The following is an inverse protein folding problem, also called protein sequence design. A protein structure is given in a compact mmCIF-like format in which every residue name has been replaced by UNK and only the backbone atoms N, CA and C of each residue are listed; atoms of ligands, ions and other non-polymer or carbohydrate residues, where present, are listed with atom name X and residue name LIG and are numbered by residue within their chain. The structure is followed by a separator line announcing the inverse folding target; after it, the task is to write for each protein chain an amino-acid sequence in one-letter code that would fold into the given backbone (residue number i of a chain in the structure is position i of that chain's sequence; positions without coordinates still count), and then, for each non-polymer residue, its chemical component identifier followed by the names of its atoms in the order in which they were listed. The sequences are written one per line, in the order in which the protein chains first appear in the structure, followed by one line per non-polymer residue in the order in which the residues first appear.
data_IF_368874636705
#
_entry.id   IF_368874636705
#
_cell.length_a   1.000
_cell.length_b   1.000
_cell.length_c   1.000
_cell.angle_alpha   90.00
_cell.angle_beta   90.00
_cell.angle_gamma   90.00
#
_symmetry.space_group_name_H-M   'P 1'
#
loop_
_entity.id
_entity.type
_entity.pdbx_description
1 polymer ?
#
# COMPACT_ATOMS: atom_id res chain seq x y z
N UNK A 1 4.23 -43.86 -20.35
CA UNK A 1 4.35 -42.91 -19.35
C UNK A 1 2.71 -42.87 -18.28
N UNK A 2 2.43 -42.57 -17.39
CA UNK A 2 0.57 -42.79 -16.94
C UNK A 2 0.79 -41.56 -16.97
N UNK A 3 -0.68 -41.50 -17.22
CA UNK A 3 -1.10 -40.22 -16.96
C UNK A 3 -1.53 -39.49 -15.40
N UNK A 4 -1.41 -40.52 -14.94
CA UNK A 4 -1.79 -39.51 -13.34
C UNK A 4 -0.64 -39.11 -12.49
N UNK A 5 0.60 -39.17 -13.15
CA UNK A 5 1.85 -39.00 -12.79
C UNK A 5 2.26 -37.15 -13.30
N UNK A 6 1.70 -37.12 -14.58
CA UNK A 6 1.43 -35.93 -14.93
C UNK A 6 0.63 -34.81 -14.30
N UNK A 7 -0.10 -35.34 -13.57
CA UNK A 7 -1.48 -34.37 -12.83
C UNK A 7 -0.88 -33.66 -11.37
N UNK A 8 -0.21 -34.92 -10.85
CA UNK A 8 0.77 -34.67 -9.67
C UNK A 8 2.26 -33.67 -9.59
N UNK A 9 2.45 -33.53 -10.98
CA UNK A 9 3.53 -32.33 -11.31
C UNK A 9 3.02 -31.04 -11.03
N UNK A 10 2.24 -31.30 -12.02
CA UNK A 10 1.49 -29.55 -12.33
C UNK A 10 1.18 -28.92 -10.96
N UNK A 11 0.41 -30.00 -9.96
CA UNK A 11 0.41 -28.98 -8.32
C UNK A 11 1.22 -29.20 -7.33
N UNK A 12 2.21 -29.63 -7.88
CA UNK A 12 3.58 -29.63 -7.13
C UNK A 12 3.71 -28.41 -6.68
N UNK A 13 4.19 -28.11 -8.35
CA UNK A 13 5.01 -26.45 -8.95
C UNK A 13 4.28 -24.99 -8.26
N UNK A 14 2.40 -25.76 -8.49
CA UNK A 14 1.96 -24.29 -7.91
C UNK A 14 2.21 -24.10 -6.44
N UNK A 15 2.02 -25.24 -6.22
CA UNK A 15 1.92 -25.07 -4.24
C UNK A 15 3.23 -24.66 -3.48
N UNK A 16 4.34 -24.99 -4.45
CA UNK A 16 5.78 -24.02 -4.26
C UNK A 16 5.96 -22.56 -4.16
N UNK A 17 5.03 -21.92 -5.12
CA UNK A 17 4.87 -20.82 -4.93
C UNK A 17 3.48 -20.17 -4.30
N UNK A 18 2.78 -20.63 -3.85
CA UNK A 18 1.56 -20.27 -2.78
C UNK A 18 2.18 -20.56 -1.12
N UNK A 19 3.44 -20.92 -1.45
CA UNK A 19 3.85 -20.65 0.46
C UNK A 19 4.79 -20.37 1.23
N UNK A 20 5.02 -19.49 0.40
CA UNK A 20 5.95 -18.12 1.09
C UNK A 20 5.32 -17.53 1.98
N UNK A 21 5.34 -17.77 2.96
CA UNK A 21 4.97 -17.07 4.63
C UNK A 21 4.72 -15.84 4.26
N UNK A 22 3.14 -15.16 4.12
CA UNK A 22 2.78 -13.67 4.54
C UNK A 22 3.82 -12.79 5.62
N UNK A 23 4.69 -13.40 6.47
CA UNK A 23 5.23 -12.67 6.89
C UNK A 23 6.94 -12.57 6.84
N UNK A 24 6.70 -12.42 5.58
CA UNK A 24 8.21 -11.67 4.96
C UNK A 24 7.68 -10.17 4.98
N UNK A 25 6.44 -9.74 4.14
CA UNK A 25 6.58 -8.19 4.01
C UNK A 25 6.58 -7.57 5.23
N UNK A 26 6.23 -7.90 6.48
CA UNK A 26 6.19 -7.07 7.55
C UNK A 26 7.14 -6.38 8.08
N UNK A 27 8.08 -7.14 7.96
CA UNK A 27 9.48 -6.44 8.59
C UNK A 27 10.25 -4.85 7.44
N UNK A 28 10.19 -5.55 6.13
CA UNK A 28 10.27 -4.45 5.32
C UNK A 28 9.82 -2.94 5.24
N UNK A 29 8.89 -2.54 5.54
CA UNK A 29 8.66 -1.36 6.01
C UNK A 29 8.75 -0.87 7.08
N UNK A 30 8.79 -1.42 7.99
CA UNK A 30 9.49 -1.00 9.33
C UNK A 30 11.02 -1.02 10.09
N UNK A 31 11.67 -1.45 9.39
CA UNK A 31 13.62 -1.24 9.44
C UNK A 31 14.36 -0.57 8.38
N UNK A 32 13.09 0.48 7.75
CA UNK A 32 13.51 1.67 7.11
C UNK A 32 13.90 3.49 7.20
N UNK A 33 13.50 3.35 8.98
CA UNK A 33 13.85 4.26 9.95
C UNK A 33 13.33 5.74 9.31
N UNK A 34 12.48 5.27 8.49
CA UNK A 34 11.52 7.06 7.89
C UNK A 34 10.28 7.06 8.92
N UNK A 35 10.08 6.60 9.68
CA UNK A 35 9.31 6.63 10.66
C UNK A 35 9.24 8.11 12.14
N UNK A 36 8.86 9.10 11.74
CA UNK A 36 8.70 9.98 13.01
C UNK A 36 7.20 9.97 14.30
N UNK A 37 7.95 9.31 14.94
CA UNK A 37 7.05 8.93 16.20
C UNK A 37 6.42 10.24 16.89
N UNK A 38 6.24 11.45 16.79
CA UNK A 38 6.02 12.57 17.30
C UNK A 38 4.26 13.01 16.94
N UNK A 39 3.27 12.10 16.23
CA UNK A 39 2.11 12.33 15.79
C UNK A 39 0.54 12.04 17.08
N UNK A 40 0.39 12.66 17.62
CA UNK A 40 -0.64 12.70 18.65
C UNK A 40 -1.64 13.13 17.77
N UNK A 41 -2.40 11.38 18.29
CA UNK A 41 -4.01 11.12 17.02
C UNK A 41 -4.68 12.14 18.00
N UNK A 42 -4.44 12.65 19.12
CA UNK A 42 -5.10 13.19 19.64
C UNK A 42 -5.95 15.02 19.19
N UNK A 43 -5.15 14.81 17.93
CA UNK A 43 -4.93 16.12 16.94
C UNK A 43 -5.56 15.84 15.77
N UNK A 44 -6.28 14.65 15.17
CA UNK A 44 -7.00 13.94 14.83
C UNK A 44 -8.04 14.48 15.20
N UNK A 45 -9.31 15.32 14.24
CA UNK A 45 -10.29 15.54 14.62
C UNK A 45 -11.06 14.55 13.55
N UNK A 46 -12.25 13.81 14.51
CA UNK A 46 -12.56 12.65 14.14
C UNK A 46 -14.03 13.75 13.50
N UNK A 47 -14.57 15.16 13.57
CA UNK A 47 -15.47 15.13 12.91
C UNK A 47 -15.17 15.92 11.42
N UNK A 48 -15.26 15.04 10.41
CA UNK A 48 -15.05 15.59 8.72
C UNK A 48 -16.14 16.75 8.62
N UNK A 49 -15.52 17.96 7.97
CA UNK A 49 -16.47 19.01 7.16
C UNK A 49 -17.08 18.87 6.13
N UNK A 50 -16.67 17.78 5.70
CA UNK A 50 -17.46 17.78 4.16
C UNK A 50 -18.70 17.58 3.93
N UNK A 51 -19.43 16.95 5.51
CA UNK A 51 -20.68 16.83 5.77
C UNK A 51 -21.70 17.23 6.74
N UNK A 52 -22.35 18.02 7.03
CA UNK A 52 -23.23 18.13 7.70
C UNK A 52 -23.93 17.22 8.95
N UNK A 53 -23.76 16.54 9.60
CA UNK A 53 -24.24 15.50 10.44
C UNK A 53 -23.83 14.08 9.96
N UNK A 54 -22.74 13.59 9.34
CA UNK A 54 -21.45 12.82 9.28
C UNK A 54 -20.68 12.60 10.08
N UNK A 55 -20.77 11.70 10.83
CA UNK A 55 -19.47 11.64 12.04
C UNK A 55 -19.23 10.63 11.12
N UNK A 56 -18.07 10.99 9.95
CA UNK A 56 -17.46 9.96 9.27
C UNK A 56 -15.87 9.90 10.11
N UNK A 57 -15.85 8.65 9.78
CA UNK A 57 -14.16 8.48 10.53
C UNK A 57 -13.47 7.01 10.22
N UNK A 58 -13.54 6.76 9.19
CA UNK A 58 -12.67 5.80 8.54
C UNK A 58 -11.38 5.41 9.89
N UNK A 59 -10.47 6.52 10.47
CA UNK A 59 -9.82 6.36 11.18
C UNK A 59 -10.41 4.95 12.50
N UNK A 60 -10.87 5.42 12.91
CA UNK A 60 -11.88 4.46 13.84
C UNK A 60 -12.54 3.17 13.71
N UNK A 61 -12.51 2.79 12.80
CA UNK A 61 -12.86 1.66 11.85
C UNK A 61 -11.75 0.67 12.08
N UNK A 62 -10.53 1.33 11.44
CA UNK A 62 -8.81 0.58 11.20
C UNK A 62 -8.29 0.25 12.65
N UNK A 63 -8.40 1.39 13.72
CA UNK A 63 -7.43 1.67 14.40
C UNK A 63 -7.49 0.36 15.76
N UNK A 64 -8.26 -0.26 15.96
CA UNK A 64 -8.43 -1.60 16.45
C UNK A 64 -7.30 -2.63 15.75
N UNK A 65 -6.96 -2.65 14.45
CA UNK A 65 -6.05 -3.29 14.10
C UNK A 65 -4.81 -2.95 14.18
N UNK A 66 -4.22 -1.69 14.34
CA UNK A 66 -3.06 -1.12 14.27
C UNK A 66 -2.15 -1.48 15.30
N UNK A 67 -0.47 -1.05 14.81
CA UNK A 67 0.32 -1.24 16.35
C UNK A 67 -0.10 -0.10 17.24
N UNK A 68 -1.20 0.91 17.59
CA UNK A 68 -1.57 1.95 18.32
C UNK A 68 -0.76 2.84 17.87
N UNK A 69 0.57 3.22 17.09
CA UNK A 69 1.00 4.29 17.15
C UNK A 69 1.38 5.09 15.85
N UNK A 70 0.90 6.50 15.63
CA UNK A 70 0.53 6.97 14.28
C UNK A 70 2.30 7.15 14.31
N UNK A 71 2.48 7.57 13.05
CA UNK A 71 3.78 8.17 12.69
C UNK A 71 3.68 9.01 11.24
N UNK A 72 4.41 9.92 11.01
CA UNK A 72 4.41 10.71 10.21
C UNK A 72 5.81 9.59 9.58
N UNK A 73 5.74 10.10 8.08
CA UNK A 73 6.62 9.27 7.20
C UNK A 73 7.74 9.89 6.85
N UNK A 74 9.03 9.43 6.25
CA UNK A 74 9.88 10.63 5.81
C UNK A 74 10.05 9.65 4.45
N UNK A 75 11.45 10.06 4.04
CA UNK A 75 12.28 9.11 2.48
C UNK A 75 12.18 7.38 3.12
N UNK A 76 11.51 6.63 2.41
CA UNK A 76 11.79 5.29 2.11
C UNK A 76 13.63 5.23 1.22
N UNK A 77 14.14 4.13 1.92
CA UNK A 77 15.36 3.29 1.02
C UNK A 77 15.27 1.41 1.17
N UNK A 78 14.48 1.23 -0.13
CA UNK A 78 14.86 -0.48 0.18
C UNK A 78 15.73 -1.14 -0.32
N UNK A 79 16.40 -1.73 0.63
CA UNK A 79 17.48 -2.80 0.69
C UNK A 79 17.61 -4.13 -0.52
N UNK A 80 16.22 -4.16 -1.08
CA UNK A 80 15.99 -4.67 -2.69
C UNK A 80 15.18 -4.52 -3.04
N UNK A 81 14.81 -4.84 -4.75
CA UNK A 81 13.99 -4.33 -5.32
C UNK A 81 12.50 -4.66 -4.36
N UNK A 82 11.52 -4.14 -4.81
CA UNK A 82 10.36 -3.92 -4.09
C UNK A 82 8.75 -3.83 -4.67
N UNK A 83 7.97 -4.25 -4.72
CA UNK A 83 6.82 -4.27 -5.50
C UNK A 83 5.90 -3.29 -4.35
N UNK A 84 5.28 -2.27 -5.05
CA UNK A 84 4.91 -1.72 -3.47
C UNK A 84 2.34 -1.70 -4.45
N UNK A 85 1.99 -2.59 -3.27
CA UNK A 85 0.99 -2.32 -4.30
C UNK A 85 -0.11 -1.54 -3.37
N UNK A 86 -0.60 -0.79 -3.58
CA UNK A 86 -1.65 0.28 -3.45
C UNK A 86 -3.40 0.01 -3.43
N UNK A 87 -3.84 0.35 -2.49
CA UNK A 87 -5.69 -0.35 -2.75
C UNK A 87 -6.19 1.11 -1.64
N UNK A 88 -6.85 1.85 -2.61
CA UNK A 88 -7.75 3.17 -1.83
C UNK A 88 -9.10 2.61 -1.07
N UNK A 89 -9.35 2.69 0.18
CA UNK A 89 -10.45 2.53 1.60
C UNK A 89 -11.18 3.62 1.48
N UNK A 90 -10.95 4.45 1.34
CA UNK A 90 -11.72 6.29 0.93
C UNK A 90 -12.50 6.19 0.08
N UNK A 91 -13.49 6.90 -0.21
CA UNK A 91 -14.14 6.95 -1.25
C UNK A 91 -13.44 7.87 -2.02
N UNK A 92 -13.59 8.82 -3.56
CA UNK A 92 -13.10 9.42 -4.69
C UNK A 92 -12.28 10.58 -3.45
N UNK A 93 -10.94 10.45 -3.85
CA UNK A 93 -10.03 12.08 -3.31
C UNK A 93 -10.36 13.71 -3.86
N UNK A 94 -11.52 13.81 -3.57
CA UNK A 94 -11.89 15.26 -3.89
C UNK A 94 -11.35 16.09 -3.08
N UNK A 95 -10.65 16.92 -3.35
CA UNK A 95 -10.35 18.68 -2.92
C UNK A 95 -11.54 19.30 -1.96
N UNK A 96 -11.08 19.18 -0.85
CA UNK A 96 -12.14 20.08 0.17
C UNK A 96 -13.56 19.53 0.38
N UNK A 97 -13.72 18.02 -0.30
CA UNK A 97 -14.32 17.23 -0.12
C UNK A 97 -15.52 17.54 -1.42
N UNK A 98 -15.37 18.67 -1.82
CA UNK A 98 -16.20 19.57 -3.05
C UNK A 98 -15.86 18.29 -4.67
N UNK A 99 -16.97 17.44 -4.50
CA UNK A 99 -17.28 16.76 -5.54
C UNK A 99 -17.07 17.16 -7.16
N UNK A 100 -15.79 18.02 -7.23
CA UNK A 100 -15.97 18.61 -8.81
C UNK A 100 -14.68 17.78 -9.25
N UNK A 101 -15.40 16.60 -10.40
CA UNK A 101 -14.75 16.05 -11.42
C UNK A 101 -13.06 16.50 -11.61
N UNK A 102 -12.94 17.47 -11.72
CA UNK A 102 -11.90 18.24 -12.26
C UNK A 102 -10.58 18.48 -10.97
N UNK A 103 -11.18 18.49 -9.53
CA UNK A 103 -10.20 18.76 -8.47
C UNK A 103 -10.43 17.07 -7.89
N UNK A 104 -9.62 16.41 -8.48
CA UNK A 104 -9.35 14.51 -8.20
C UNK A 104 -7.96 14.65 -7.83
N UNK A 105 -7.30 14.01 -6.69
CA UNK A 105 -5.98 14.13 -5.89
C UNK A 105 -5.05 12.74 -6.95
N UNK A 106 -3.86 12.98 -7.19
CA UNK A 106 -3.16 11.44 -7.35
C UNK A 106 -2.74 11.24 -6.29
N UNK A 107 -2.53 10.29 -5.98
CA UNK A 107 -1.25 9.53 -5.26
C UNK A 107 -0.71 8.28 -5.46
N UNK A 108 1.09 8.85 -5.07
CA UNK A 108 1.99 8.09 -5.68
C UNK A 108 3.85 8.63 -5.13
N UNK A 109 4.82 8.61 -5.26
CA UNK A 109 5.79 8.98 -5.04
C UNK A 109 6.74 10.10 -5.58
N UNK A 110 7.66 10.87 -5.21
CA UNK A 110 8.45 11.49 -5.17
C UNK A 110 9.87 11.08 -5.26
N UNK A 111 10.93 10.64 -6.37
CA UNK A 111 12.01 10.24 -6.72
C UNK A 111 12.70 11.09 -5.98
N UNK A 112 14.54 10.73 -6.46
CA UNK A 112 15.19 11.65 -5.58
C UNK A 112 15.55 12.74 -6.69
N UNK A 113 15.05 12.85 -7.85
CA UNK A 113 15.36 14.03 -8.52
C UNK A 113 14.12 15.07 -8.54
N UNK A 114 13.02 14.72 -7.65
CA UNK A 114 12.23 15.77 -7.51
C UNK A 114 10.42 15.13 -8.13
N UNK A 115 11.06 13.94 -9.12
CA UNK A 115 10.25 13.94 -10.20
C UNK A 115 9.00 13.06 -9.22
N UNK A 116 7.34 13.79 -9.50
CA UNK A 116 6.37 13.28 -9.11
C UNK A 116 6.11 11.91 -10.19
N UNK A 117 5.85 10.84 -9.97
CA UNK A 117 4.75 9.46 -10.67
C UNK A 117 3.50 9.22 -9.62
N UNK A 118 2.55 9.24 -10.48
CA UNK A 118 1.64 9.26 -9.96
C UNK A 118 1.25 6.85 -9.88
N UNK A 119 0.87 6.50 -8.70
CA UNK A 119 0.91 5.24 -8.73
C UNK A 119 -0.77 4.70 -8.95
N UNK A 120 -1.70 5.27 -7.94
CA UNK A 120 -2.94 5.54 -8.61
C UNK A 120 -3.83 6.75 -8.77
N UNK A 121 -4.49 6.67 -9.79
CA UNK A 121 -5.01 7.29 -10.85
C UNK A 121 -5.69 8.14 -9.99
N UNK A 122 -5.66 9.58 -11.04
CA UNK A 122 -6.92 10.30 -10.30
C UNK A 122 -8.10 10.62 -10.30
N UNK A 123 -8.99 10.37 -9.21
CA UNK A 123 -10.03 10.22 -8.96
C UNK A 123 -10.22 8.80 -8.75
N UNK A 124 -9.11 7.69 -8.40
CA UNK A 124 -9.76 6.09 -7.98
C UNK A 124 -10.42 6.62 -6.76
N UNK A 125 -11.46 5.84 -6.76
CA UNK A 125 -12.59 5.37 -6.11
C UNK A 125 -12.95 4.35 -4.63
N UNK A 126 -13.50 3.89 -3.90
CA UNK A 126 -13.40 3.09 -3.14
C UNK A 126 -12.56 1.70 -3.74
N UNK A 127 -11.66 0.97 -3.46
CA UNK A 127 -10.76 0.05 -4.03
C UNK A 127 -10.59 0.17 -5.12
N UNK A 128 -9.66 1.13 -5.48
CA UNK A 128 -9.11 1.36 -6.55
C UNK A 128 -7.58 1.19 -6.37
N UNK A 129 -6.92 0.65 -7.35
CA UNK A 129 -5.49 0.29 -6.97
C UNK A 129 -4.99 0.77 -8.04
N UNK A 130 -3.13 0.60 -7.56
CA UNK A 130 -2.41 1.02 -8.29
C UNK A 130 -0.89 -0.07 -7.85
N UNK A 131 0.34 0.08 -8.41
CA UNK A 131 1.14 -0.64 -8.79
C UNK A 131 2.22 0.04 -9.07
N UNK A 132 3.83 -0.42 -7.98
CA UNK A 132 4.89 0.51 -8.07
C UNK A 132 5.85 -0.57 -8.29
N UNK A 133 7.10 -0.36 -8.66
CA UNK A 133 8.45 -1.11 -8.26
C UNK A 133 9.45 0.26 -8.18
N UNK A 134 9.74 -0.43 -7.23
CA UNK A 134 10.60 0.40 -6.70
C UNK A 134 11.82 -0.07 -6.35
N UNK A 135 13.10 0.26 -7.11
CA UNK A 135 14.50 -0.24 -7.58
C UNK A 135 15.21 -0.38 -5.68
N UNK A 136 15.89 -1.70 -5.71
CA UNK A 136 16.79 -1.35 -5.09
C UNK A 136 17.58 -0.14 -4.64
N UNK A 137 17.80 0.42 -3.38
CA UNK A 137 18.69 1.68 -3.18
C UNK A 137 18.17 3.02 -4.07
N UNK A 138 16.92 2.75 -4.60
CA UNK A 138 16.61 4.21 -4.59
C UNK A 138 15.71 4.77 -3.62
N UNK A 139 15.81 6.18 -3.43
CA UNK A 139 14.62 6.80 -2.44
C UNK A 139 13.80 7.17 -3.01
N UNK A 140 13.11 7.17 -2.41
CA UNK A 140 11.50 8.26 -2.85
C UNK A 140 11.15 8.60 -1.62
N UNK A 141 9.85 9.32 -1.80
CA UNK A 141 8.76 9.85 -0.79
C UNK A 141 7.43 9.65 -0.81
N UNK A 142 6.24 9.11 -0.23
CA UNK A 142 5.22 9.25 -0.73
C UNK A 142 4.74 10.57 -1.20
N UNK A 143 3.88 10.84 -1.66
CA UNK A 143 2.82 12.12 -1.99
C UNK A 143 1.72 12.04 -2.54
N UNK A 144 0.94 13.02 -2.34
CA UNK A 144 -0.13 13.45 -3.03
C UNK A 144 0.13 14.95 -3.71
N UNK A 145 -0.24 14.69 -5.32
CA UNK A 145 -0.47 15.66 -5.58
C UNK A 145 -2.02 16.12 -6.14
N UNK A 146 -2.44 16.99 -5.25
CA UNK A 146 -3.85 17.57 -5.30
C UNK A 146 -4.83 17.88 -6.16
N UNK A 147 -5.99 18.10 -6.21
CA UNK A 147 -6.94 18.84 -6.96
C UNK A 147 -6.44 20.46 -7.15
N UNK A 148 -5.69 21.29 -6.31
CA UNK A 148 -5.30 22.44 -6.96
C UNK A 148 -3.80 22.78 -6.93
N UNK A 149 -3.18 21.49 -7.36
CA UNK A 149 -1.94 21.50 -7.88
C UNK A 149 -1.06 21.29 -6.94
N UNK A 150 -1.11 21.38 -5.53
CA UNK A 150 -0.19 21.32 -4.64
C UNK A 150 0.30 19.92 -4.47
N UNK A 151 1.42 19.53 -4.37
CA UNK A 151 2.17 18.52 -3.94
C UNK A 151 2.37 18.54 -2.37
N UNK A 152 1.77 17.04 -2.01
CA UNK A 152 2.72 16.98 -0.42
C UNK A 152 3.02 15.94 -0.46
N UNK A 153 4.50 15.90 -0.20
CA UNK A 153 4.80 14.43 0.32
C UNK A 153 5.24 14.32 1.88
N UNK A 154 5.57 13.28 1.98
CA UNK A 154 5.67 12.19 3.28
C UNK A 154 6.22 13.34 4.42
N UNK A 155 8.06 13.88 3.92
CA UNK A 155 8.46 14.78 4.41
C UNK A 155 8.04 16.06 4.63
N UNK A 156 7.66 16.43 5.74
CA UNK A 156 6.67 17.92 5.88
C UNK A 156 7.83 18.76 5.79
N UNK A 157 9.16 19.07 5.80
CA UNK A 157 9.69 20.03 5.48
C UNK A 157 9.76 20.55 3.94
N UNK A 158 9.38 19.32 3.27
CA UNK A 158 9.00 19.88 1.63
C UNK A 158 8.05 20.15 1.24
N UNK A 159 7.15 20.41 2.40
CA UNK A 159 5.78 20.74 2.16
C UNK A 159 5.41 21.96 1.89
N UNK A 160 4.70 22.72 1.14
CA UNK A 160 4.20 24.54 1.21
C UNK A 160 3.85 25.25 2.10
N UNK A 161 3.91 24.38 3.08
CA UNK A 161 3.50 24.99 4.08
C UNK A 161 3.85 24.90 5.26
N UNK A 162 5.02 23.29 5.16
CA UNK A 162 5.57 22.80 6.14
C UNK A 162 5.14 21.86 7.24
N UNK A 163 3.56 21.69 6.90
CA UNK A 163 2.78 20.52 7.68
C UNK A 163 2.71 19.03 7.16
N UNK A 164 2.71 18.68 8.04
CA UNK A 164 2.18 16.75 7.94
C UNK A 164 0.76 16.86 7.25
N UNK A 165 1.30 16.11 5.85
CA UNK A 165 -0.03 15.96 5.18
C UNK A 165 -0.27 14.47 5.05
N UNK A 166 0.80 13.28 5.53
CA UNK A 166 0.58 12.26 5.38
C UNK A 166 0.73 11.70 6.67
N UNK A 167 -0.09 10.89 7.29
CA UNK A 167 0.31 9.84 8.41
C UNK A 167 -0.28 8.59 8.17
N UNK A 168 0.58 7.50 9.11
CA UNK A 168 0.41 6.06 8.89
C UNK A 168 0.09 5.01 9.80
N UNK A 169 -0.58 3.90 9.48
CA UNK A 169 -0.30 2.77 10.74
C UNK A 169 0.22 1.77 10.31
N UNK A 170 0.93 1.13 10.82
CA UNK A 170 0.83 -0.31 10.42
C UNK A 170 0.10 -1.56 10.98
N UNK A 171 -0.14 -1.95 10.01
CA UNK A 171 -0.97 -3.25 10.57
C UNK A 171 -0.48 -4.36 11.23
N UNK A 172 -1.06 -4.88 12.68
CA UNK A 172 -0.29 -5.39 13.51
C UNK A 172 -0.76 -6.81 13.62
N UNK A 173 -1.89 -7.56 12.54
CA UNK A 173 -2.66 -8.99 12.95
C UNK A 173 -2.92 -8.85 11.38
N UNK A 174 -3.33 -10.04 10.91
CA UNK A 174 -3.80 -10.42 9.82
C UNK A 174 -5.46 -10.34 10.00
N UNK A 175 -6.11 -9.99 9.29
CA UNK A 175 -7.79 -9.42 9.67
C UNK A 175 -8.54 -8.79 8.19
N UNK A 176 -9.86 -9.31 8.25
CA UNK A 176 -11.36 -8.91 7.33
C UNK A 176 -11.65 -8.17 7.96
N UNK A 177 -11.34 -6.43 7.19
CA UNK A 177 -12.58 -5.17 7.89
C UNK A 177 -13.49 -5.03 7.44
N UNK A 178 -14.43 -4.77 7.57
CA UNK A 178 -15.74 -4.27 7.06
C UNK A 178 -15.89 -2.84 7.47
N UNK A 179 -15.26 -1.66 6.55
CA UNK A 179 -15.73 -0.33 6.85
C UNK A 179 -17.17 -0.04 6.40
N UNK A 180 -18.14 0.22 7.54
CA UNK A 180 -19.19 0.45 6.97
C UNK A 180 -19.77 1.48 6.75
N UNK A 181 -21.63 1.83 6.20
CA UNK A 181 -21.90 2.66 5.40
C UNK A 181 -21.90 4.40 6.03
N UNK A 182 -21.47 3.85 7.82
CA UNK A 182 -21.70 5.14 8.27
C UNK A 182 -20.21 6.01 8.19
N UNK A 183 -19.20 5.00 7.63
CA UNK A 183 -17.89 4.90 7.72
C UNK A 183 -17.71 5.63 6.02
N UNK A 184 -18.11 5.69 4.91
CA UNK A 184 -17.64 5.33 3.89
C UNK A 184 -19.49 6.17 2.88
N UNK A 185 -19.44 7.11 3.21
CA UNK A 185 -20.10 8.38 2.10
C UNK A 185 -21.50 7.21 1.38
N UNK A 186 -21.98 6.64 2.23
CA UNK A 186 -23.04 5.55 1.51
C UNK A 186 -22.70 4.49 1.43
N UNK A 187 -21.56 3.80 0.87
CA UNK A 187 -20.77 3.06 0.65
C UNK A 187 -20.42 2.19 2.04
N UNK A 188 -20.39 1.01 1.59
CA UNK A 188 -19.41 -0.33 2.28
C UNK A 188 -18.34 -0.87 1.86
N UNK A 189 -17.17 -1.07 2.26
CA UNK A 189 -16.27 -1.67 1.59
C UNK A 189 -15.92 -3.15 2.64
N UNK A 190 -15.18 -4.15 2.18
CA UNK A 190 -14.91 -4.99 3.02
C UNK A 190 -13.10 -5.49 2.36
N UNK A 191 -12.27 -5.37 3.30
CA UNK A 191 -10.73 -6.09 2.81
C UNK A 191 -10.18 -6.41 3.92
N UNK A 192 -9.13 -7.28 3.05
CA UNK A 192 -8.05 -7.94 4.31
C UNK A 192 -6.99 -7.11 4.15
N UNK A 193 -6.56 -7.09 5.25
CA UNK A 193 -5.25 -6.41 6.05
C UNK A 193 -4.59 -7.50 6.32
N UNK A 194 -3.33 -7.52 5.87
CA UNK A 194 -1.88 -8.02 6.72
C UNK A 194 -1.34 -8.03 7.57
N UNK A 195 -0.75 -8.57 8.13
CA UNK A 195 0.18 -7.93 9.37
C UNK A 195 1.28 -6.98 8.49
N UNK A 196 2.07 -6.07 8.93
CA UNK A 196 2.99 -5.25 8.26
C UNK A 196 2.52 -4.56 7.24
N UNK A 197 1.13 -4.21 6.32
CA UNK A 197 0.43 -3.42 5.69
C UNK A 197 0.69 -2.14 6.55
N UNK A 198 0.24 -0.91 5.50
CA UNK A 198 0.32 -0.14 6.24
C UNK A 198 -1.04 0.61 5.73
N UNK A 199 -1.62 1.40 6.78
CA UNK A 199 -2.57 2.28 6.20
C UNK A 199 -2.05 3.79 6.36
N UNK A 200 -2.29 4.17 5.26
CA UNK A 200 -2.03 5.89 5.04
C UNK A 200 -3.09 6.85 4.98
N UNK A 201 -3.10 7.75 5.32
CA UNK A 201 -4.26 8.70 6.02
C UNK A 201 -3.74 10.15 5.55
N UNK A 202 -4.91 10.67 4.44
CA UNK A 202 -4.21 12.06 3.94
C UNK A 202 -4.96 13.29 3.46
N UNK A 203 -4.39 14.50 3.93
CA UNK A 203 -4.52 16.08 4.18
C UNK A 203 -4.38 16.05 2.47
N UNK A 204 -5.25 16.67 2.15
CA UNK A 204 -5.20 17.15 0.76
C UNK A 204 -5.18 18.45 0.73
N UNK A 205 -5.33 19.35 1.80
CA UNK A 205 -5.55 21.62 1.48
C UNK A 205 -4.25 21.75 2.23
N UNK A 206 -4.21 22.81 2.89
CA UNK A 206 -3.12 23.68 3.11
C UNK A 206 -3.21 23.30 4.64
N UNK A 207 -2.41 23.62 6.02
CA UNK A 207 -2.79 23.95 7.12
C UNK A 207 -3.33 25.50 7.45
N UNK A 208 -2.67 26.17 6.63
CA UNK A 208 -3.05 27.94 6.59
C UNK A 208 -3.61 28.49 5.17
N UNK A 209 -4.64 29.49 5.17
CA UNK A 209 -5.13 30.19 4.38
C UNK A 209 -6.21 29.09 3.80
N UNK A 210 -6.65 28.40 4.13
CA UNK A 210 -8.01 27.53 3.86
C UNK A 210 -9.24 29.04 4.16
N UNK A 211 -9.27 29.99 2.98
CA UNK A 211 -10.24 30.58 3.20
C UNK A 211 -11.60 30.09 3.24
N UNK A 212 -11.92 29.39 3.60
CA UNK A 212 -13.36 28.93 3.53
C UNK A 212 -14.73 29.78 4.69
N UNK A 213 -13.80 31.17 3.77
CA UNK A 213 -14.69 32.36 4.78
C UNK A 213 -16.30 32.63 4.96
N UNK A 214 -16.76 31.64 4.09
CA UNK A 214 -18.03 31.71 4.12
C UNK A 214 -18.91 31.32 4.76
N UNK A 215 -17.60 29.98 4.93
CA UNK A 215 -18.64 29.34 6.48
C UNK A 215 -18.41 29.02 7.61
N UNK A 216 -17.00 29.78 7.78
CA UNK A 216 -16.64 29.85 9.60
C UNK A 216 -16.55 31.37 9.79
N UNK A 217 -17.39 32.34 9.85
CA UNK A 217 -17.73 33.80 9.94
C UNK A 217 -17.26 34.30 11.28
N UNK A 218 -16.91 32.87 12.21
CA UNK A 218 -17.15 33.60 13.91
C UNK A 218 -15.57 32.97 14.53
N UNK A 219 -15.35 31.63 13.89
CA UNK A 219 -14.11 30.66 14.92
C UNK A 219 -12.79 30.76 13.82
N UNK A 220 -12.22 30.78 14.04
CA UNK A 220 -10.74 30.41 13.02
C UNK A 220 -10.81 29.10 13.13
N UNK A 221 -11.01 28.83 11.48
CA UNK A 221 -10.91 27.45 11.82
C UNK A 221 -9.53 26.86 11.06
N UNK A 222 -9.01 26.73 12.23
CA UNK A 222 -7.89 25.30 12.01
C UNK A 222 -8.53 24.67 11.08
N UNK A 223 -7.84 24.49 9.63
CA UNK A 223 -7.99 23.55 8.92
C UNK A 223 -8.71 22.38 9.14
N UNK A 224 -9.27 21.63 8.41
CA UNK A 224 -9.79 20.69 8.11
C UNK A 224 -8.84 19.40 7.95
N UNK A 225 -8.33 18.96 8.95
CA UNK A 225 -7.13 18.15 9.54
C UNK A 225 -7.62 16.82 9.90
N UNK A 226 -8.50 16.26 9.21
CA UNK A 226 -9.61 14.93 9.98
C UNK A 226 -8.75 13.50 9.19
N UNK A 227 -7.37 13.96 8.29
CA UNK A 227 -6.78 12.88 7.32
C UNK A 227 -7.69 11.63 7.25
N UNK A 228 -8.68 12.62 6.54
CA UNK A 228 -10.00 11.50 5.80
C UNK A 228 -9.86 11.21 4.21
N UNK A 229 -9.44 12.88 3.77
CA UNK A 229 -10.05 13.32 2.36
C UNK A 229 -9.24 12.19 1.13
N UNK A 230 -7.95 11.50 2.05
CA UNK A 230 -7.34 9.65 1.40
C UNK A 230 -7.25 8.90 2.42
N UNK A 231 -7.69 7.97 2.19
CA UNK A 231 -6.99 6.56 2.67
C UNK A 231 -6.83 5.54 1.70
N UNK A 232 -5.33 5.06 1.81
CA UNK A 232 -5.00 3.59 1.60
C UNK A 232 -4.26 2.71 2.16
N UNK A 233 -4.37 1.63 1.69
CA UNK A 233 -3.57 0.61 2.15
C UNK A 233 -2.37 0.64 1.32
N UNK A 234 -0.77 0.41 1.71
CA UNK A 234 -0.19 0.33 1.04
C UNK A 234 0.71 -1.71 2.08
N UNK A 235 1.11 -2.69 0.44
CA UNK A 235 1.77 -3.73 0.45
C UNK A 235 3.17 -3.35 0.03
N UNK A 236 4.28 -4.07 0.77
CA UNK A 236 5.17 -4.13 0.11
C UNK A 236 5.50 -5.67 -0.16
N UNK A 237 6.14 -6.19 -1.26
CA UNK A 237 6.29 -7.13 -1.73
C UNK A 237 8.17 -7.21 -2.08
N UNK A 238 8.53 -7.89 -1.63
CA UNK A 238 10.41 -7.89 -2.32
C UNK A 238 10.04 -9.13 -3.60
N UNK A 239 10.69 -8.10 -4.52
CA UNK A 239 10.76 -8.77 -6.07
C UNK A 239 11.40 -10.03 -6.11
N UNK A 240 11.43 -11.35 -5.83
CA UNK A 240 12.33 -12.03 -6.49
C UNK A 240 13.97 -11.83 -7.49
N UNK A 241 14.86 -12.04 -6.82
CA UNK A 241 15.96 -11.54 -7.48
C UNK A 241 15.99 -13.02 -8.91
N UNK A 242 16.60 -11.89 -10.02
CA UNK A 242 16.57 -12.69 -11.38
C UNK A 242 17.45 -14.19 -11.20
N UNK A 243 18.36 -13.90 -10.08
CA UNK A 243 18.92 -15.10 -10.14
C UNK A 243 18.57 -16.19 -9.15
N UNK A 244 17.70 -15.96 -8.03
CA UNK A 244 17.02 -17.01 -7.44
C UNK A 244 16.09 -17.28 -8.59
N UNK A 245 15.21 -16.76 -9.50
CA UNK A 245 14.39 -17.63 -10.77
C UNK A 245 15.32 -17.99 -11.45
N UNK A 246 16.43 -17.97 -11.68
CA UNK A 246 17.35 -18.72 -12.77
C UNK A 246 17.89 -19.54 -12.25
N UNK A 247 18.37 -19.70 -10.64
CA UNK A 247 18.94 -20.68 -10.17
C UNK A 247 18.00 -21.85 -9.93
N UNK A 248 16.31 -21.73 -9.73
CA UNK A 248 15.09 -22.45 -9.67
C UNK A 248 15.08 -22.81 -10.64
N UNK A 249 15.17 -22.44 -11.52
CA UNK A 249 15.09 -23.02 -13.13
C UNK A 249 16.16 -24.20 -13.82
N UNK A 250 17.39 -23.65 -13.00
CA UNK A 250 18.66 -25.28 -13.54
C UNK A 250 18.26 -25.99 -12.25
N UNK A 251 18.08 -25.83 -11.54
CA UNK A 251 17.62 -26.77 -10.60
C UNK A 251 16.39 -27.49 -10.90
N UNK A 252 15.47 -27.41 -11.51
CA UNK A 252 14.92 -27.52 -11.99
C UNK A 252 14.87 -28.38 -13.07
N UNK A 253 15.59 -28.23 -13.80
CA UNK A 253 16.27 -28.57 -14.94
C UNK A 253 17.09 -29.64 -14.96
N UNK A 254 17.75 -29.39 -14.17
CA UNK A 254 18.69 -30.69 -13.86
C UNK A 254 17.83 -31.81 -12.72
N UNK A 255 16.83 -31.50 -12.23
CA UNK A 255 15.96 -32.53 -11.54
C UNK A 255 15.37 -33.36 -12.73
N UNK A 256 14.66 -32.77 -13.56
CA UNK A 256 14.22 -33.39 -14.62
C UNK A 256 15.17 -34.18 -15.75
N UNK A 257 16.53 -33.49 -15.86
CA UNK A 257 17.49 -34.16 -16.77
C UNK A 257 18.25 -35.81 -16.00
N UNK A 258 18.02 -35.11 -14.71
CA UNK A 258 18.83 -36.63 -13.82
C UNK A 258 17.51 -37.86 -13.56
N UNK A 259 16.37 -37.57 -13.97
CA UNK A 259 15.55 -38.55 -14.29
C UNK A 259 15.35 -39.04 -15.18
N UNK A 260 15.28 -38.39 -16.53
CA UNK A 260 15.57 -38.42 -17.45
C UNK A 260 16.75 -40.11 -18.05
N UNK A 261 17.72 -39.50 -16.82
CA UNK A 261 18.66 -41.17 -16.94
C UNK A 261 18.22 -41.89 -16.39
N UNK A 262 17.27 -41.93 -15.26
CA UNK A 262 17.32 -42.91 -14.66
C UNK A 262 16.51 -43.93 -15.21
N UNK A 263 15.63 -43.57 -15.57
CA UNK A 263 14.41 -44.00 -16.49
C UNK A 263 15.17 -44.90 -17.55
N UNK A 264 16.42 -44.55 -18.42
CA UNK A 264 17.21 -44.76 -19.48
C UNK A 264 18.00 -46.03 -18.58
N UNK A 265 18.58 -45.56 -17.79
CA UNK A 265 19.31 -47.02 -16.99
C UNK A 265 18.34 -48.13 -16.89
N UNK A 266 17.27 -47.88 -16.04
CA UNK A 266 16.02 -48.88 -15.70
C UNK A 266 15.75 -49.90 -16.75
N UNK A 267 15.51 -49.18 -18.14
CA UNK A 267 15.37 -49.82 -19.38
C UNK A 267 16.68 -50.70 -20.31
N UNK A 268 17.60 -50.28 -20.09
CA UNK A 268 18.79 -50.83 -20.39
C UNK A 268 19.13 -52.13 -19.10
N UNK A 269 18.75 -51.88 -17.92
CA UNK A 269 18.78 -52.57 -16.67
C UNK A 269 17.71 -54.39 -17.39
N UNK A 270 16.75 -53.60 -17.42
CA UNK A 270 15.76 -54.60 -18.25
C UNK A 270 15.94 -55.37 -19.33
N UNK A 271 16.49 -54.72 -20.30
CA UNK A 271 16.85 -55.82 -21.72
C UNK A 271 17.96 -56.33 -21.40
N UNK A 272 18.95 -55.98 -20.29
CA UNK A 272 20.06 -57.22 -20.57
C UNK A 272 19.47 -58.52 -19.51
N UNK A 273 18.61 -58.30 -19.11
CA UNK A 273 17.83 -59.10 -18.30
C UNK A 273 16.74 -60.21 -18.86
N UNK A 274 16.60 -59.77 -20.06
CA UNK A 274 15.70 -60.69 -21.26
C UNK A 274 16.19 -61.38 -21.96
#
# INVERSE_FOLDING_TARGET
MNTKLKACYFYLVICLAAGLPATASADLLTDLGGFQISFNSAGINSGSYDQPGADYNTFDALQGFSTGSVFAFDTFNFQEDTLLSFTTISSNAYYDGFHDPNFTNQFGFVNNQGDFTSVVSAGAGLGGTGQAVVGAGDDFSLALLSGAGNLFQANESENPDGATHLIGYQVAQDVTVTIENANLFGASFTIDLFAGDILIFVEDLLSQGNDVTNWCTEVVCDGDFDYNDFVLVVRAEPIPEPATMTLLGLGLGGAIMRRRRREEDEEEEQEAAA
#
